data_IF_480930888689
#
_entry.id   IF_480930888689
#
_cell.length_a   1.000
_cell.length_b   1.000
_cell.length_c   1.000
_cell.angle_alpha   90.00
_cell.angle_beta   90.00
_cell.angle_gamma   90.00
#
_symmetry.space_group_name_H-M   'P 1'
#
loop_
_entity.id
_entity.type
_entity.pdbx_description
1 polymer ?
#
# COMPACT_ATOMS: atom_id res chain seq x y z
N UNK A 1 -1.89 0.67 -0.73
CA UNK A 1 -1.58 1.61 -0.06
C UNK A 1 -2.00 1.55 1.31
N UNK A 2 -0.95 1.67 2.48
CA UNK A 2 -1.73 1.63 3.66
C UNK A 2 -3.01 2.91 4.07
N UNK A 3 -3.48 2.08 5.21
CA UNK A 3 -4.95 3.23 5.63
C UNK A 3 -4.82 4.15 6.27
N UNK A 4 -3.75 3.99 6.73
CA UNK A 4 -3.34 5.39 7.75
C UNK A 4 -2.94 6.31 7.20
N UNK A 5 -2.09 5.71 6.17
CA UNK A 5 -1.52 7.19 5.16
C UNK A 5 -2.27 7.83 4.61
N UNK A 6 -3.32 6.71 4.04
CA UNK A 6 -5.15 7.79 3.25
C UNK A 6 -5.42 8.53 4.20
N UNK A 7 -5.77 8.30 5.67
CA UNK A 7 -6.17 9.00 6.38
C UNK A 7 -5.89 10.42 7.02
N UNK A 8 -4.03 10.02 6.62
CA UNK A 8 -3.30 11.53 6.96
C UNK A 8 -2.97 12.06 5.51
N UNK A 9 -3.00 11.65 4.40
CA UNK A 9 -3.15 12.67 3.09
C UNK A 9 -4.85 13.42 3.10
N UNK A 10 -5.77 12.78 3.41
CA UNK A 10 -7.50 13.19 3.65
C UNK A 10 -7.15 14.33 4.63
N UNK A 11 -6.40 13.91 5.84
CA UNK A 11 -6.53 14.99 6.39
C UNK A 11 -5.84 16.45 6.12
N UNK A 12 -4.44 16.09 5.29
CA UNK A 12 -3.13 17.15 4.85
C UNK A 12 -4.20 18.08 3.75
N UNK A 13 -5.14 17.65 2.96
CA UNK A 13 -5.69 17.67 1.54
C UNK A 13 -6.81 18.87 2.28
N UNK A 14 -7.15 18.42 3.29
CA UNK A 14 -8.53 19.15 4.28
C UNK A 14 -7.74 20.50 4.63
N UNK A 15 -6.85 20.44 5.68
CA UNK A 15 -6.09 21.23 6.26
C UNK A 15 -5.09 22.41 4.88
N UNK A 16 -4.92 21.74 4.10
CA UNK A 16 -3.97 22.81 2.86
C UNK A 16 -4.75 23.79 2.58
N UNK A 17 -4.43 25.16 2.48
CA UNK A 17 -5.28 25.97 1.73
C UNK A 17 -5.29 26.15 0.35
N UNK A 18 -3.92 25.76 -0.20
CA UNK A 18 -3.50 25.53 -0.90
C UNK A 18 -3.71 24.44 -1.62
N UNK A 19 -3.93 23.51 -1.94
CA UNK A 19 -4.78 22.10 -1.93
C UNK A 19 -6.15 22.47 -2.74
N UNK A 20 -6.54 21.68 -4.32
CA UNK A 20 -7.13 21.54 -4.71
C UNK A 20 -7.51 20.73 -6.15
N UNK A 21 -8.75 20.40 -6.36
CA UNK A 21 -9.08 19.11 -7.19
C UNK A 21 -8.64 18.55 -7.11
N UNK A 22 -7.88 17.02 -7.86
CA UNK A 22 -8.06 15.69 -7.55
C UNK A 22 -6.27 15.41 -7.32
N UNK A 23 -6.17 14.41 -6.37
CA UNK A 23 -5.38 13.77 -5.89
C UNK A 23 -5.32 12.93 -5.94
N UNK A 24 -3.79 11.61 -6.65
CA UNK A 24 -3.77 10.06 -6.31
C UNK A 24 -2.81 9.98 -5.13
N UNK A 25 -3.69 8.91 -4.61
CA UNK A 25 -2.73 8.34 -3.01
C UNK A 25 -2.73 6.89 -3.37
N UNK A 26 -1.11 6.81 -4.20
CA UNK A 26 -0.20 5.98 -3.97
C UNK A 26 1.26 5.84 -4.18
N UNK A 27 1.31 5.04 -3.47
CA UNK A 27 2.59 4.77 -2.94
C UNK A 27 3.78 4.07 -3.03
N UNK A 28 3.30 2.61 -3.47
CA UNK A 28 4.32 1.56 -4.12
C UNK A 28 3.91 1.13 -5.07
N UNK A 29 4.67 0.80 -6.09
CA UNK A 29 4.54 -0.26 -7.15
C UNK A 29 4.89 -1.20 -6.95
N UNK A 30 4.11 -2.07 -7.07
CA UNK A 30 4.36 -3.50 -6.53
C UNK A 30 3.71 -4.80 -7.86
N UNK A 31 3.96 -5.29 -8.27
CA UNK A 31 3.49 -6.87 -8.86
C UNK A 31 2.62 -7.79 -8.08
N UNK A 32 1.91 -8.71 -8.21
CA UNK A 32 1.48 -9.24 -7.56
C UNK A 32 2.29 -10.44 -7.07
N UNK A 33 3.35 -10.73 -8.33
CA UNK A 33 4.39 -11.89 -7.58
C UNK A 33 4.99 -11.11 -6.47
N UNK A 34 5.51 -9.91 -6.56
CA UNK A 34 6.42 -9.17 -5.44
C UNK A 34 5.79 -9.19 -4.37
N UNK A 35 4.37 -9.07 -4.38
CA UNK A 35 4.07 -8.80 -2.60
C UNK A 35 4.30 -10.32 -2.15
N UNK A 36 3.91 -11.12 -2.93
CA UNK A 36 3.29 -12.76 -2.48
C UNK A 36 5.28 -12.83 -2.37
N UNK A 37 6.01 -12.73 -2.93
CA UNK A 37 7.31 -13.17 -2.40
C UNK A 37 7.40 -12.21 -1.01
N UNK A 38 7.16 -11.45 -0.90
CA UNK A 38 8.06 -10.65 0.40
C UNK A 38 7.18 -11.13 1.32
N UNK A 39 5.87 -11.10 1.34
CA UNK A 39 4.63 -12.20 2.01
C UNK A 39 5.45 -13.25 2.71
N UNK A 40 6.24 -14.32 1.84
CA UNK A 40 6.61 -15.50 1.74
C UNK A 40 7.88 -15.57 2.64
N UNK A 41 8.81 -14.52 2.41
CA UNK A 41 9.75 -14.26 3.24
C UNK A 41 9.71 -13.74 4.78
N UNK A 42 8.58 -12.78 4.60
CA UNK A 42 8.20 -12.74 6.29
C UNK A 42 7.51 -13.69 6.69
N UNK A 43 6.68 -14.40 6.24
CA UNK A 43 5.74 -15.57 6.82
C UNK A 43 5.40 -16.85 6.36
N UNK A 44 6.44 -17.75 5.88
CA UNK A 44 7.28 -18.57 5.51
C UNK A 44 5.87 -19.85 5.14
N UNK A 45 5.08 -19.96 6.59
CA UNK A 45 4.28 -21.01 6.51
C UNK A 45 2.75 -20.88 6.34
N UNK A 46 2.47 -19.60 5.41
CA UNK A 46 1.39 -19.85 4.58
C UNK A 46 0.81 -20.68 3.31
N UNK A 47 0.25 -20.74 2.49
CA UNK A 47 -0.15 -21.41 1.57
C UNK A 47 -0.41 -20.31 0.76
N UNK A 48 1.07 -20.22 -0.25
CA UNK A 48 1.16 -19.34 -1.16
C UNK A 48 0.57 -19.98 -2.96
N UNK A 49 -0.23 -19.08 -3.87
CA UNK A 49 0.00 -19.18 -4.91
C UNK A 49 1.63 -19.33 -5.73
N UNK A 50 1.50 -20.61 -6.75
CA UNK A 50 2.68 -21.12 -7.26
C UNK A 50 2.83 -20.53 -9.07
N UNK A 51 1.79 -19.54 -9.41
CA UNK A 51 1.47 -19.50 -10.70
C UNK A 51 0.91 -18.02 -10.66
N UNK A 52 1.36 -17.07 -11.67
CA UNK A 52 0.81 -16.06 -12.01
C UNK A 52 0.64 -16.12 -13.52
N UNK A 53 -0.29 -15.02 -13.65
CA UNK A 53 -0.89 -14.16 -15.08
C UNK A 53 -0.26 -13.52 -14.79
N UNK A 54 1.20 -13.11 -15.90
CA UNK A 54 1.60 -11.29 -16.25
C UNK A 54 0.39 -10.39 -17.15
N UNK A 55 0.09 -9.70 -16.02
CA UNK A 55 -1.04 -8.51 -17.02
C UNK A 55 -0.12 -7.58 -17.78
N UNK A 56 -0.56 -6.71 -18.64
CA UNK A 56 0.33 -5.83 -19.01
C UNK A 56 0.11 -4.63 -18.42
N UNK A 57 0.61 -4.05 -17.45
CA UNK A 57 0.66 -2.82 -16.49
C UNK A 57 -0.12 -1.54 -17.71
N UNK A 58 -0.94 -1.73 -16.65
CA UNK A 58 -1.97 0.09 -17.11
C UNK A 58 -0.86 1.43 -16.44
N UNK A 59 -1.49 2.10 -17.16
CA UNK A 59 -0.86 3.42 -17.14
C UNK A 59 0.05 3.79 -16.02
N UNK A 60 0.88 4.11 -15.82
CA UNK A 60 1.63 4.67 -14.25
C UNK A 60 1.12 5.71 -13.66
N UNK A 61 0.71 5.58 -12.74
CA UNK A 61 0.00 6.72 -12.12
C UNK A 61 1.00 7.09 -10.95
N UNK A 62 1.15 8.36 -10.78
CA UNK A 62 2.03 8.83 -9.35
C UNK A 62 1.32 9.73 -8.33
N UNK A 63 2.04 9.95 -7.22
CA UNK A 63 1.63 10.75 -6.01
C UNK A 63 2.24 12.41 -5.91
N UNK A 64 2.97 12.74 -6.96
CA UNK A 64 3.76 13.62 -6.99
C UNK A 64 2.81 14.76 -6.51
N UNK A 65 2.00 14.99 -7.28
CA UNK A 65 1.01 16.63 -6.55
C UNK A 65 0.66 16.28 -4.83
N UNK A 66 0.61 14.96 -4.44
CA UNK A 66 -0.07 14.88 -3.19
C UNK A 66 1.38 14.94 -2.43
N UNK A 67 2.72 14.35 -2.81
CA UNK A 67 3.76 14.75 -2.23
C UNK A 67 4.38 15.89 -2.09
N UNK A 68 4.04 16.74 -3.37
CA UNK A 68 3.96 18.35 -2.98
C UNK A 68 3.22 18.88 -2.15
N UNK A 69 2.48 18.45 -1.27
CA UNK A 69 1.38 19.40 -0.47
C UNK A 69 2.43 19.04 0.99
N UNK A 70 3.11 17.75 0.56
CA UNK A 70 3.95 17.52 1.97
C UNK A 70 3.94 15.98 2.63
N UNK A 71 3.22 15.00 2.08
CA UNK A 71 2.19 13.81 2.11
C UNK A 71 3.90 13.10 1.74
N UNK A 72 3.84 12.23 3.10
CA UNK A 72 4.85 11.04 2.83
C UNK A 72 3.77 9.99 3.35
N UNK A 73 4.35 8.12 3.00
CA UNK A 73 3.99 7.26 3.26
C UNK A 73 5.01 6.47 3.77
N UNK A 74 4.32 5.18 4.43
CA UNK A 74 4.98 4.35 5.10
C UNK A 74 5.75 3.13 4.41
N UNK A 75 6.45 2.59 4.27
CA UNK A 75 7.22 1.23 3.50
C UNK A 75 6.57 0.13 3.75
N UNK A 76 6.20 -0.12 2.20
CA UNK A 76 5.28 -1.30 2.12
C UNK A 76 5.65 -2.49 3.16
N UNK A 77 6.83 -2.80 3.61
CA UNK A 77 6.67 -3.85 4.51
C UNK A 77 5.90 -3.78 6.20
N UNK A 78 5.99 -2.41 6.31
CA UNK A 78 5.50 -2.48 7.71
C UNK A 78 3.81 -2.30 7.48
N UNK A 79 3.17 -1.94 6.18
CA UNK A 79 2.07 -2.09 5.98
C UNK A 79 1.48 -3.55 5.80
N UNK A 80 2.51 -4.43 5.11
CA UNK A 80 2.08 -5.99 5.02
C UNK A 80 2.57 -6.46 7.00
N UNK A 81 3.12 -6.51 7.23
CA UNK A 81 3.63 -6.87 8.57
C UNK A 81 2.00 -6.67 8.98
N UNK A 82 1.54 -5.11 9.35
CA UNK A 82 0.70 -4.79 10.88
C UNK A 82 -0.66 -5.52 10.10
N UNK A 83 -0.69 -6.32 8.77
CA UNK A 83 -2.26 -6.48 8.12
C UNK A 83 -2.32 -7.71 8.54
N UNK A 84 -1.08 -8.58 8.85
CA UNK A 84 -0.97 -10.13 8.91
C UNK A 84 -0.85 -10.34 10.16
N UNK A 85 -0.59 -9.33 11.35
CA UNK A 85 -0.97 -8.96 12.71
C UNK A 85 -2.19 -8.74 12.93
N UNK A 86 -2.47 -7.69 12.12
CA UNK A 86 -3.79 -7.46 12.36
C UNK A 86 -5.30 -8.20 12.46
N UNK A 87 -4.80 -9.54 11.06
CA UNK A 87 -5.46 -11.07 10.99
C UNK A 87 -5.80 -12.08 11.79
N UNK A 88 -4.20 -12.26 12.85
CA UNK A 88 -3.77 -13.02 13.78
C UNK A 88 -4.82 -12.88 14.84
N UNK A 89 -4.46 -11.77 15.13
CA UNK A 89 -5.28 -11.41 16.36
C UNK A 89 -6.95 -11.58 16.29
N UNK A 90 -7.33 -11.38 15.35
CA UNK A 90 -8.69 -11.44 14.81
C UNK A 90 -8.99 -12.71 14.50
N UNK A 91 -8.06 -13.50 14.66
CA UNK A 91 -8.40 -15.02 14.49
C UNK A 91 -8.90 -15.11 13.03
N UNK A 92 -8.74 -14.52 12.10
CA UNK A 92 -8.78 -14.56 10.58
C UNK A 92 -7.79 -15.03 9.83
N UNK A 93 -6.40 -15.19 10.24
CA UNK A 93 -5.71 -16.05 9.92
C UNK A 93 -4.98 -16.85 10.94
N UNK A 94 -4.72 -17.71 10.48
CA UNK A 94 -4.05 -19.18 11.83
C UNK A 94 -2.21 -18.70 12.34
#
# INVERSE_FOLDING_TARGET
MDVRDVAQALLLVYEKPEAEGRYICTAHKAKEKDVVEKLKSLYPNYNYPKSYVEVEERSTMTSEKLQKLGWTFRPLEETLVDSVESYRKAKILD
#
